data_IF_506823704731
#
_entry.id   IF_506823704731
#
_cell.length_a   1.000
_cell.length_b   1.000
_cell.length_c   1.000
_cell.angle_alpha   90.00
_cell.angle_beta   90.00
_cell.angle_gamma   90.00
#
_symmetry.space_group_name_H-M   'P 1'
#
loop_
_entity.id
_entity.type
_entity.pdbx_description
1 polymer ?
#
# COMPACT_ATOMS: atom_id res chain seq x y z
N UNK A 1 -43.78 65.93 -47.24
CA UNK A 1 -43.83 64.68 -46.39
C UNK A 1 -42.29 64.91 -45.53
N UNK A 2 -42.16 64.64 -44.47
CA UNK A 2 -41.18 64.57 -43.56
C UNK A 2 -41.19 64.95 -42.40
N UNK A 3 -42.46 64.03 -41.51
CA UNK A 3 -42.73 64.36 -39.99
C UNK A 3 -42.29 63.02 -39.08
N UNK A 4 -42.82 61.95 -39.31
CA UNK A 4 -43.43 60.92 -38.65
C UNK A 4 -42.38 59.91 -38.43
N UNK A 5 -41.01 60.17 -39.41
CA UNK A 5 -39.80 59.16 -39.51
C UNK A 5 -38.88 59.47 -38.43
N UNK A 6 -38.73 60.75 -38.45
CA UNK A 6 -37.63 61.09 -37.18
C UNK A 6 -37.95 61.06 -35.91
N UNK A 7 -39.05 60.89 -35.70
CA UNK A 7 -39.53 60.40 -33.84
C UNK A 7 -39.38 59.04 -33.65
N UNK A 8 -39.85 58.21 -35.11
CA UNK A 8 -39.12 56.63 -34.79
C UNK A 8 -38.19 56.11 -34.37
N UNK A 9 -36.90 56.98 -35.27
CA UNK A 9 -35.32 56.76 -35.30
C UNK A 9 -34.93 57.48 -33.68
N UNK A 10 -35.46 58.36 -33.28
CA UNK A 10 -35.34 58.92 -32.05
C UNK A 10 -35.53 58.09 -30.79
N UNK A 11 -36.92 57.57 -30.95
CA UNK A 11 -37.50 56.28 -30.03
C UNK A 11 -36.19 54.58 -30.10
N UNK A 12 -36.40 54.43 -31.14
CA UNK A 12 -35.19 53.66 -31.18
C UNK A 12 -33.68 53.78 -31.10
N UNK A 13 -33.28 54.70 -30.88
CA UNK A 13 -31.82 54.94 -30.85
C UNK A 13 -31.83 55.40 -29.13
N UNK A 14 -32.77 55.89 -28.68
CA UNK A 14 -33.00 56.20 -27.24
C UNK A 14 -33.21 54.22 -26.40
N UNK A 15 -34.25 53.77 -27.46
CA UNK A 15 -33.68 52.15 -26.56
C UNK A 15 -32.63 51.44 -26.76
N UNK A 16 -32.19 51.95 -27.94
CA UNK A 16 -30.92 50.82 -28.34
C UNK A 16 -29.31 51.54 -27.49
N UNK A 17 -29.49 52.74 -27.44
CA UNK A 17 -28.68 53.34 -25.61
C UNK A 17 -28.97 52.37 -24.64
N UNK A 18 -30.39 52.28 -24.36
CA UNK A 18 -30.84 51.90 -23.10
C UNK A 18 -30.29 50.37 -23.02
N UNK A 19 -30.10 49.82 -24.00
CA UNK A 19 -30.18 48.58 -23.67
C UNK A 19 -28.81 48.15 -24.15
N UNK A 20 -27.89 49.11 -24.57
CA UNK A 20 -26.43 49.39 -24.65
C UNK A 20 -25.72 49.83 -23.19
N UNK A 21 -26.52 50.49 -22.32
CA UNK A 21 -25.88 50.93 -21.30
C UNK A 21 -26.67 49.96 -20.45
N UNK A 22 -27.48 49.12 -20.49
CA UNK A 22 -28.09 47.78 -19.52
C UNK A 22 -26.89 46.73 -19.74
N UNK A 23 -26.42 46.48 -21.00
CA UNK A 23 -25.62 45.69 -21.71
C UNK A 23 -24.11 45.35 -20.54
N UNK A 24 -23.64 46.38 -21.04
CA UNK A 24 -22.65 47.29 -20.29
C UNK A 24 -22.47 47.45 -18.72
N UNK A 25 -23.53 47.67 -18.31
CA UNK A 25 -23.35 47.91 -16.90
C UNK A 25 -23.65 46.49 -15.96
N UNK A 26 -24.57 45.68 -16.87
CA UNK A 26 -24.36 44.60 -16.84
C UNK A 26 -22.87 43.62 -16.79
N UNK A 27 -22.08 43.78 -17.76
CA UNK A 27 -20.59 43.26 -17.99
C UNK A 27 -19.63 43.86 -16.85
N UNK A 28 -20.32 45.24 -16.64
CA UNK A 28 -19.29 45.82 -15.38
C UNK A 28 -19.33 45.33 -14.45
N UNK A 29 -20.91 45.48 -13.83
CA UNK A 29 -21.40 44.72 -12.46
C UNK A 29 -20.91 42.65 -12.19
N UNK A 30 -20.70 42.30 -14.02
CA UNK A 30 -20.35 40.55 -13.54
C UNK A 30 -19.04 40.67 -13.72
N UNK A 31 -18.13 41.98 -14.16
CA UNK A 31 -16.98 42.16 -14.30
C UNK A 31 -16.08 42.97 -13.07
N UNK A 32 -16.74 43.01 -12.18
CA UNK A 32 -16.15 43.91 -11.15
C UNK A 32 -16.24 43.11 -9.71
N UNK A 33 -15.34 43.17 -8.86
CA UNK A 33 -14.57 42.58 -7.46
C UNK A 33 -14.32 40.98 -7.25
N UNK A 34 -13.22 40.64 -7.58
CA UNK A 34 -12.94 38.87 -7.27
C UNK A 34 -12.90 38.45 -5.74
N UNK A 35 -14.07 38.30 -5.28
CA UNK A 35 -14.80 37.57 -4.25
C UNK A 35 -16.48 37.21 -4.41
N UNK A 36 -16.37 35.80 -4.37
CA UNK A 36 -17.77 35.01 -4.69
C UNK A 36 -17.82 34.12 -4.98
N UNK A 37 -16.47 33.33 -5.50
CA UNK A 37 -16.30 31.99 -5.93
C UNK A 37 -16.44 31.01 -4.78
N UNK A 38 -16.17 31.54 -3.69
CA UNK A 38 -16.15 30.24 -1.91
C UNK A 38 -17.30 30.15 -2.29
N UNK A 39 -19.06 30.19 -1.99
CA UNK A 39 -20.19 29.35 -2.58
C UNK A 39 -20.22 28.43 -3.53
N UNK A 40 -19.89 29.14 -4.60
CA UNK A 40 -20.24 28.16 -5.99
C UNK A 40 -19.04 27.15 -5.89
N UNK A 41 -17.56 27.23 -5.47
CA UNK A 41 -16.75 26.17 -5.02
C UNK A 41 -16.90 25.18 -4.25
N UNK A 42 -17.48 25.95 -3.03
CA UNK A 42 -17.97 24.30 -2.12
C UNK A 42 -19.22 23.70 -2.45
N UNK A 43 -19.99 24.14 -3.36
CA UNK A 43 -21.01 23.84 -3.72
C UNK A 43 -20.85 22.91 -4.92
N UNK A 44 -19.39 23.04 -5.72
CA UNK A 44 -18.87 22.04 -6.70
C UNK A 44 -18.27 21.21 -5.72
N UNK A 45 -17.44 21.28 -4.93
CA UNK A 45 -16.95 20.51 -4.00
C UNK A 45 -17.43 19.23 -3.43
N UNK A 46 -19.32 19.37 -2.92
CA UNK A 46 -20.13 18.74 -2.82
C UNK A 46 -20.92 17.59 -3.54
N UNK A 47 -20.60 18.26 -5.27
CA UNK A 47 -21.09 17.61 -6.34
C UNK A 47 -20.08 16.85 -7.14
N UNK A 48 -18.84 17.20 -6.84
CA UNK A 48 -17.64 16.80 -7.61
C UNK A 48 -17.50 15.06 -7.11
N UNK A 49 -17.47 14.43 -8.52
CA UNK A 49 -17.24 12.96 -8.35
C UNK A 49 -18.31 11.99 -8.00
N UNK A 50 -19.50 12.69 -8.12
CA UNK A 50 -20.46 12.36 -7.69
C UNK A 50 -20.49 12.34 -6.35
N UNK A 51 -20.64 12.89 -5.45
CA UNK A 51 -20.11 13.45 -4.13
C UNK A 51 -19.64 12.20 -3.27
N UNK A 52 -18.78 11.55 -4.24
CA UNK A 52 -17.52 10.83 -3.82
C UNK A 52 -16.26 11.52 -2.54
N UNK A 53 -16.60 12.77 -2.61
CA UNK A 53 -15.20 13.59 -2.21
C UNK A 53 -15.62 13.88 -0.58
N UNK A 54 -15.00 13.49 0.84
CA UNK A 54 -15.57 13.75 1.88
C UNK A 54 -15.57 15.72 1.75
N UNK A 55 -16.51 16.14 1.87
CA UNK A 55 -16.68 18.03 1.64
C UNK A 55 -16.00 18.25 3.39
N UNK A 56 -16.26 17.59 4.05
CA UNK A 56 -16.13 18.13 5.66
C UNK A 56 -14.57 18.37 6.03
N UNK A 57 -13.77 17.56 5.42
CA UNK A 57 -12.27 17.13 5.79
C UNK A 57 -11.87 18.29 4.38
N UNK A 58 -12.22 18.22 3.27
CA UNK A 58 -11.65 19.45 1.86
C UNK A 58 -12.24 20.75 2.04
N UNK A 59 -13.31 21.24 2.72
CA UNK A 59 -13.85 22.33 2.67
C UNK A 59 -12.41 23.07 2.49
N UNK A 60 -11.90 23.40 3.99
CA UNK A 60 -10.98 24.14 3.95
C UNK A 60 -9.63 24.60 3.28
N UNK A 61 -9.57 23.89 1.89
CA UNK A 61 -8.79 24.05 0.55
C UNK A 61 -9.46 24.70 -0.13
N UNK A 62 -10.80 24.97 0.00
CA UNK A 62 -11.97 25.20 -0.81
C UNK A 62 -11.03 27.49 -1.10
N UNK A 63 -11.11 27.78 -1.89
CA UNK A 63 -10.25 28.91 -2.01
C UNK A 63 -11.63 30.23 -2.74
N UNK A 64 -11.75 31.46 -2.60
CA UNK A 64 -12.52 32.25 -3.31
C UNK A 64 -11.51 33.13 -4.53
N UNK A 65 -10.96 33.12 -4.79
CA UNK A 65 -9.77 33.57 -5.00
C UNK A 65 -9.87 33.34 -7.30
N UNK A 66 -10.85 32.52 -7.12
CA UNK A 66 -10.85 31.93 -8.97
C UNK A 66 -11.49 30.69 -8.69
N UNK A 67 -12.56 30.43 -9.84
CA UNK A 67 -13.46 29.52 -10.34
C UNK A 67 -12.73 27.90 -10.24
N UNK A 68 -13.12 27.12 -9.29
CA UNK A 68 -12.43 25.22 -9.20
C UNK A 68 -12.83 25.07 -10.71
N UNK A 69 -11.64 24.51 -10.86
CA UNK A 69 -11.35 23.10 -12.04
C UNK A 69 -11.65 22.04 -11.66
N UNK A 70 -12.44 21.62 -12.31
CA UNK A 70 -13.08 20.04 -12.73
C UNK A 70 -12.60 19.32 -13.84
N UNK A 71 -12.03 18.10 -14.07
CA UNK A 71 -11.96 16.75 -14.12
C UNK A 71 -12.34 15.53 -13.72
N UNK A 72 -13.11 15.10 -14.47
CA UNK A 72 -14.10 13.65 -13.74
C UNK A 72 -14.03 12.62 -14.87
N UNK A 73 -13.62 12.09 -14.92
CA UNK A 73 -14.16 10.53 -15.93
C UNK A 73 -14.28 9.59 -15.10
N UNK A 74 -14.84 8.34 -15.48
CA UNK A 74 -14.80 6.79 -14.99
C UNK A 74 -15.96 6.25 -15.27
N UNK A 75 -16.49 4.76 -15.36
CA UNK A 75 -17.16 4.12 -15.54
C UNK A 75 -18.03 4.35 -14.30
N UNK A 76 -17.97 4.70 -13.29
CA UNK A 76 -18.75 5.10 -12.16
C UNK A 76 -19.75 6.57 -12.63
N UNK A 77 -18.88 7.09 -13.13
CA UNK A 77 -19.93 8.43 -13.95
C UNK A 77 -20.28 9.14 -14.72
N UNK A 78 -20.25 7.46 -15.98
CA UNK A 78 -20.64 7.46 -16.90
C UNK A 78 -20.62 5.85 -17.57
N UNK A 79 -21.62 5.39 -17.09
CA UNK A 79 -21.95 4.22 -16.93
C UNK A 79 -22.59 3.47 -18.70
N UNK A 80 -21.62 2.48 -19.06
CA UNK A 80 -21.32 1.84 -20.51
C UNK A 80 -20.68 2.46 -21.51
N UNK A 81 -19.23 3.12 -20.77
CA UNK A 81 -18.11 3.77 -21.18
C UNK A 81 -16.96 2.75 -21.43
N UNK A 82 -16.15 2.77 -22.27
CA UNK A 82 -15.05 1.35 -22.09
C UNK A 82 -14.37 2.70 -20.93
N UNK A 83 -13.89 2.77 -20.05
CA UNK A 83 -12.68 3.09 -19.48
C UNK A 83 -12.05 2.12 -18.71
N UNK A 84 -10.76 2.48 -18.12
CA UNK A 84 -9.47 1.63 -16.91
C UNK A 84 -9.83 2.66 -15.67
N UNK A 85 -10.83 3.41 -15.41
CA UNK A 85 -10.67 3.94 -14.11
C UNK A 85 -12.29 3.67 -14.41
N UNK A 86 -12.46 3.54 -12.35
CA UNK A 86 -14.01 3.18 -12.22
C UNK A 86 -14.28 4.93 -11.51
N UNK A 87 -12.87 5.51 -11.00
CA UNK A 87 -13.21 7.07 -11.27
C UNK A 87 -12.06 7.67 -11.09
N UNK A 88 -11.89 8.47 -12.16
CA UNK A 88 -10.25 9.93 -12.00
C UNK A 88 -11.14 10.94 -12.01
N UNK A 89 -10.57 11.84 -10.79
CA UNK A 89 -11.36 12.94 -10.41
C UNK A 89 -10.07 13.88 -9.96
N UNK A 90 -10.04 15.34 -10.55
CA UNK A 90 -9.33 15.92 -10.06
C UNK A 90 -10.27 17.56 -9.96
N UNK A 91 -9.84 17.86 -8.84
CA UNK A 91 -10.62 19.27 -8.47
C UNK A 91 -9.46 20.36 -7.78
N UNK A 92 -9.47 21.65 -8.34
CA UNK A 92 -8.39 22.71 -8.03
C UNK A 92 -8.99 23.89 -8.09
N UNK A 93 -8.66 24.41 -7.13
CA UNK A 93 -8.79 25.96 -6.85
C UNK A 93 -7.30 27.12 -6.79
N UNK A 94 -6.29 26.55 -7.56
CA UNK A 94 -5.57 27.23 -7.79
C UNK A 94 -4.36 27.35 -6.43
N UNK A 95 -3.30 28.22 -6.60
CA UNK A 95 -2.20 28.66 -5.25
C UNK A 95 -2.28 26.89 -4.90
N UNK A 96 -1.71 25.77 -5.94
CA UNK A 96 -1.48 24.92 -5.58
C UNK A 96 -2.64 23.87 -4.34
N UNK A 97 -3.69 24.60 -4.13
CA UNK A 97 -5.02 23.60 -3.17
C UNK A 97 -5.57 22.80 -4.61
N UNK A 98 -5.89 21.47 -4.25
CA UNK A 98 -6.04 20.61 -5.23
C UNK A 98 -7.02 19.08 -4.38
N UNK A 99 -7.08 18.43 -4.79
CA UNK A 99 -7.55 17.14 -4.42
C UNK A 99 -7.18 16.18 -6.28
N UNK A 100 -6.83 14.83 -6.09
CA UNK A 100 -6.67 14.00 -7.18
C UNK A 100 -7.15 12.91 -6.71
N UNK A 101 -7.87 12.09 -7.40
CA UNK A 101 -8.40 10.95 -6.95
C UNK A 101 -8.38 9.86 -8.23
N UNK A 102 -7.64 8.55 -8.04
CA UNK A 102 -8.20 7.83 -9.10
C UNK A 102 -8.07 6.51 -8.63
N UNK A 103 -9.27 5.53 -9.08
CA UNK A 103 -9.90 4.67 -8.27
C UNK A 103 -10.13 3.25 -9.53
N UNK A 104 -9.34 2.03 -9.65
CA UNK A 104 -9.64 1.26 -10.08
C UNK A 104 -9.94 -0.08 -9.81
N UNK A 105 -10.61 -0.86 -10.35
CA UNK A 105 -10.72 -2.34 -10.43
C UNK A 105 -8.79 -2.64 -10.72
N UNK A 106 -8.44 -3.59 -9.77
CA UNK A 106 -7.19 -4.03 -10.04
C UNK A 106 -6.89 -5.30 -10.67
N UNK A 107 -6.52 -5.84 -12.06
CA UNK A 107 -6.27 -6.59 -13.13
C UNK A 107 -4.65 -6.87 -12.81
N UNK A 108 -4.37 -5.92 -12.27
CA UNK A 108 -2.73 -6.38 -12.34
C UNK A 108 -2.14 -6.26 -10.91
N UNK A 109 -0.40 -5.88 -10.61
CA UNK A 109 0.28 -5.71 -9.51
C UNK A 109 -0.61 -4.73 -8.80
N UNK A 110 -0.61 -4.59 -7.51
CA UNK A 110 -0.15 -2.85 -6.83
C UNK A 110 1.29 -2.88 -7.33
N UNK A 111 1.09 -1.47 -7.65
CA UNK A 111 2.75 -0.44 -7.60
C UNK A 111 3.35 -0.18 -6.84
N UNK A 112 2.91 -0.73 -5.77
CA UNK A 112 4.12 -0.47 -4.26
C UNK A 112 4.87 -1.99 -4.27
N UNK A 113 5.87 -1.90 -3.62
CA UNK A 113 6.57 -2.83 -3.25
C UNK A 113 5.93 -3.45 -2.15
N UNK A 114 5.93 -5.29 -1.97
CA UNK A 114 5.11 -5.80 -1.32
C UNK A 114 5.95 -6.45 -0.17
N UNK A 115 7.49 -6.68 -0.59
CA UNK A 115 8.51 -7.31 0.07
C UNK A 115 8.31 -6.72 1.61
N UNK A 116 8.53 -8.26 2.28
CA UNK A 116 8.29 -7.73 3.93
C UNK A 116 8.67 -6.89 4.93
N UNK A 117 10.28 -6.43 4.14
CA UNK A 117 11.22 -5.62 4.75
C UNK A 117 10.13 -3.88 3.62
N UNK A 118 9.98 -4.15 3.12
CA UNK A 118 9.20 -3.03 2.50
C UNK A 118 7.86 -2.37 3.53
N UNK A 119 7.25 -2.88 3.71
CA UNK A 119 6.19 -3.03 4.87
C UNK A 119 6.56 -2.77 6.44
N UNK A 120 7.61 -3.15 7.11
CA UNK A 120 8.04 -2.70 7.65
C UNK A 120 8.98 -1.65 8.01
N UNK A 121 9.71 -1.45 7.25
CA UNK A 121 11.08 -0.61 6.82
C UNK A 121 10.67 0.12 5.10
N UNK A 122 9.70 0.98 4.96
CA UNK A 122 9.39 1.32 3.93
C UNK A 122 10.71 2.51 3.16
N UNK A 123 11.74 2.37 3.94
CA UNK A 123 13.05 3.66 3.60
C UNK A 123 12.74 4.91 4.28
N UNK A 124 13.95 5.90 3.52
CA UNK A 124 13.91 7.24 3.79
C UNK A 124 13.06 7.70 3.26
N UNK A 125 11.98 8.81 4.01
CA UNK A 125 11.73 9.91 3.50
C UNK A 125 10.11 10.19 3.97
N UNK A 126 9.44 11.43 3.74
CA UNK A 126 8.36 12.01 4.92
C UNK A 126 6.92 11.13 4.21
N UNK A 127 6.85 10.05 4.56
CA UNK A 127 5.85 9.17 4.10
C UNK A 127 5.07 8.97 5.38
N UNK A 128 3.90 8.81 5.50
CA UNK A 128 2.85 8.22 6.37
C UNK A 128 1.76 6.69 6.61
N UNK A 129 1.56 5.99 7.10
CA UNK A 129 0.16 5.25 7.56
C UNK A 129 -0.40 5.27 8.23
N UNK A 130 -1.67 5.08 7.95
CA UNK A 130 -3.01 4.68 8.88
C UNK A 130 -2.99 3.40 9.03
N UNK A 131 -3.23 3.18 10.14
CA UNK A 131 -3.95 2.21 11.15
C UNK A 131 -5.28 1.85 10.27
N UNK A 132 -5.81 1.04 10.34
CA UNK A 132 -6.90 0.14 9.49
C UNK A 132 -6.66 0.19 8.07
N UNK A 133 -5.85 1.08 7.26
CA UNK A 133 -5.85 1.02 6.09
C UNK A 133 -4.35 0.66 4.93
N UNK A 134 -4.52 -0.50 4.39
CA UNK A 134 -3.52 -0.37 3.74
C UNK A 134 -2.98 0.32 2.53
N UNK A 135 -1.77 0.63 2.51
CA UNK A 135 -0.91 1.29 1.72
C UNK A 135 0.05 1.97 2.60
N UNK A 136 0.28 3.74 2.05
CA UNK A 136 1.05 4.49 2.90
C UNK A 136 0.55 6.14 2.04
N UNK A 137 1.16 7.29 2.39
CA UNK A 137 1.06 8.17 2.30
C UNK A 137 2.53 8.33 1.63
N UNK A 138 2.76 8.83 0.01
CA UNK A 138 4.08 9.29 0.02
C UNK A 138 3.68 10.35 -1.31
N UNK A 139 4.44 10.42 -2.51
CA UNK A 139 4.59 11.22 -3.72
C UNK A 139 3.23 11.18 -4.42
N UNK A 140 2.94 10.15 -4.40
CA UNK A 140 1.40 9.79 -5.54
C UNK A 140 0.24 10.10 -4.55
N UNK A 141 0.29 10.33 -2.89
CA UNK A 141 -0.80 10.76 -2.34
C UNK A 141 -0.80 9.47 -1.73
N UNK A 142 -2.40 9.29 -0.74
CA UNK A 142 -2.42 8.05 -0.24
C UNK A 142 -2.56 7.29 -1.16
N UNK A 143 -2.79 5.69 -1.06
CA UNK A 143 -3.40 4.93 -1.81
C UNK A 143 -3.51 3.51 -1.09
N UNK A 144 -4.56 2.77 -0.97
CA UNK A 144 -5.06 1.39 -0.51
C UNK A 144 -5.61 0.60 -1.37
N UNK A 145 -5.79 -0.26 -1.09
CA UNK A 145 -6.81 -1.52 -1.67
C UNK A 145 -7.88 -2.01 -0.60
N UNK A 146 -9.23 -1.75 -1.29
CA UNK A 146 -10.67 -2.09 -0.67
C UNK A 146 -10.91 -3.20 -1.25
N UNK A 147 -11.75 -4.16 -0.21
CA UNK A 147 -12.71 -5.54 -0.44
C UNK A 147 -13.96 -4.96 -1.21
N UNK A 148 -14.10 -5.94 -2.64
CA UNK A 148 -15.56 -5.91 -3.13
C UNK A 148 -15.48 -7.07 -3.57
N UNK A 149 -15.58 -8.05 -2.58
CA UNK A 149 -16.00 -9.52 -2.51
C UNK A 149 -17.16 -10.11 -3.78
N UNK A 150 -18.24 -9.32 -3.82
CA UNK A 150 -19.20 -9.69 -4.68
C UNK A 150 -19.16 -9.18 -6.39
N UNK A 151 -17.63 -8.61 -6.58
CA UNK A 151 -17.12 -8.57 -7.68
C UNK A 151 -17.06 -6.93 -8.24
N UNK A 152 -16.39 -5.99 -9.18
CA UNK A 152 -16.67 -4.61 -9.73
C UNK A 152 -17.02 -4.74 -10.85
N UNK A 153 -18.20 -4.21 -11.34
CA UNK A 153 -18.88 -4.17 -12.73
C UNK A 153 -18.05 -3.02 -13.14
N UNK A 154 -18.35 -3.00 -14.53
CA UNK A 154 -18.60 -2.61 -15.80
C UNK A 154 -16.39 -2.85 -16.31
N UNK A 155 -16.04 -4.04 -16.37
CA UNK A 155 -15.17 -5.23 -16.86
C UNK A 155 -15.68 -6.09 -17.44
N UNK A 156 -14.50 -6.97 -17.98
CA UNK A 156 -14.46 -8.19 -18.98
C UNK A 156 -14.52 -8.84 -18.00
N UNK A 157 -13.18 -9.04 -16.76
CA UNK A 157 -13.50 -9.96 -15.35
C UNK A 157 -13.53 -9.42 -14.23
N UNK A 158 -14.24 -10.15 -13.65
CA UNK A 158 -14.61 -9.41 -12.29
C UNK A 158 -13.16 -9.63 -11.14
N UNK A 159 -13.26 -8.40 -10.77
CA UNK A 159 -12.09 -8.43 -9.84
C UNK A 159 -12.86 -8.01 -8.61
N UNK A 160 -12.38 -8.59 -7.54
CA UNK A 160 -12.66 -8.37 -6.16
C UNK A 160 -11.72 -6.90 -4.81
N UNK A 161 -10.60 -6.51 -5.72
CA UNK A 161 -9.83 -5.52 -5.39
C UNK A 161 -9.98 -4.55 -6.17
N UNK A 162 -10.42 -3.44 -4.82
CA UNK A 162 -10.34 -2.16 -5.38
C UNK A 162 -9.02 -1.09 -5.10
N UNK A 163 -8.55 -0.58 -5.92
CA UNK A 163 -7.49 0.08 -5.47
C UNK A 163 -7.81 1.91 -5.84
N UNK A 164 -7.03 2.32 -4.59
CA UNK A 164 -7.66 4.11 -4.60
C UNK A 164 -6.78 4.77 -4.35
N UNK A 165 -6.03 5.95 -4.93
CA UNK A 165 -5.18 6.58 -4.02
C UNK A 165 -5.90 8.49 -4.39
N UNK A 166 -5.38 8.60 -3.43
CA UNK A 166 -6.20 10.63 -3.13
C UNK A 166 -4.56 10.88 -2.69
N UNK A 167 -4.66 12.02 -3.60
CA UNK A 167 -3.75 13.68 -3.21
C UNK A 167 -4.44 14.20 -3.00
N UNK A 168 -3.71 15.12 -2.02
CA UNK A 168 -4.84 16.37 -1.20
C UNK A 168 -3.05 17.15 -1.31
N UNK A 169 -3.19 18.42 -1.68
CA UNK A 169 -2.72 19.58 -1.59
C UNK A 169 -3.07 20.65 -1.34
N UNK A 170 -2.34 21.61 -0.91
CA UNK A 170 -3.05 22.79 -0.08
C UNK A 170 -2.36 23.97 -0.27
N UNK A 171 -1.15 23.50 -1.38
CA UNK A 171 -0.36 24.97 -1.51
C UNK A 171 0.98 24.69 -0.73
N UNK A 172 1.52 23.99 -0.06
CA UNK A 172 2.53 23.84 0.46
C UNK A 172 3.43 22.49 0.15
N UNK A 173 4.87 23.18 0.05
CA UNK A 173 5.76 22.38 -0.45
C UNK A 173 6.01 20.89 0.66
N UNK A 174 5.53 19.44 -0.25
CA UNK A 174 5.56 18.47 0.54
C UNK A 174 4.38 18.15 1.69
N UNK A 175 3.84 17.04 2.28
CA UNK A 175 2.91 16.66 2.97
C UNK A 175 3.21 16.81 4.50
N UNK A 176 2.89 17.65 5.18
CA UNK A 176 2.25 17.30 6.61
C UNK A 176 1.74 16.20 7.38
N UNK A 177 1.44 15.71 8.55
CA UNK A 177 0.61 14.60 8.90
C UNK A 177 -0.75 15.07 8.67
N UNK A 178 -1.58 16.33 8.58
CA UNK A 178 -2.87 16.81 8.76
C UNK A 178 -3.35 16.64 7.25
N UNK A 179 -2.34 16.99 5.75
CA UNK A 179 -2.69 16.64 4.92
C UNK A 179 -2.39 15.18 4.49
N UNK A 180 -1.40 14.37 4.84
CA UNK A 180 -1.29 12.85 5.11
C UNK A 180 -2.78 12.23 5.22
N UNK A 181 -3.24 12.09 6.73
CA UNK A 181 -4.17 12.14 7.10
C UNK A 181 -5.81 12.71 6.26
N UNK A 182 -5.73 13.85 5.77
CA UNK A 182 -6.97 14.34 4.87
C UNK A 182 -6.69 12.85 3.40
N UNK A 183 -5.68 12.70 2.95
CA UNK A 183 -5.47 12.14 1.99
C UNK A 183 -5.81 10.62 1.90
N UNK A 184 -6.14 10.02 3.32
CA UNK A 184 -6.39 8.85 3.71
C UNK A 184 -7.49 8.88 4.11
N UNK A 185 -8.59 9.96 4.81
CA UNK A 185 -9.84 10.02 5.09
C UNK A 185 -10.36 9.82 3.15
N UNK A 186 -9.86 10.73 2.27
CA UNK A 186 -10.43 11.27 1.00
C UNK A 186 -10.45 9.68 0.11
N UNK A 187 -8.98 8.73 0.42
CA UNK A 187 -9.14 7.70 -0.24
C UNK A 187 -10.03 6.53 0.65
N UNK A 188 -10.56 6.67 1.66
CA UNK A 188 -11.20 5.81 2.55
C UNK A 188 -12.79 6.09 1.96
N UNK A 189 -13.17 7.70 1.93
CA UNK A 189 -14.29 7.71 1.64
C UNK A 189 -14.65 7.56 -0.15
N UNK A 190 -13.93 7.80 -0.95
CA UNK A 190 -14.06 7.11 -2.03
C UNK A 190 -14.00 5.86 -2.50
N UNK A 191 -12.90 4.80 -1.36
CA UNK A 191 -13.45 3.54 -1.67
C UNK A 191 -14.82 3.07 -0.68
N UNK A 192 -15.11 3.58 -0.11
CA UNK A 192 -16.48 3.44 0.33
C UNK A 192 -17.69 4.07 -0.56
N UNK A 193 -17.34 5.06 -1.08
CA UNK A 193 -18.66 5.29 -1.86
C UNK A 193 -18.40 4.44 -3.36
N UNK A 194 -17.30 3.40 -3.92
CA UNK A 194 -17.36 2.96 -5.21
C UNK A 194 -18.15 1.61 -4.33
N UNK A 195 -17.69 1.24 -3.72
CA UNK A 195 -18.06 -0.10 -3.34
C UNK A 195 -19.48 -0.53 -2.71
N UNK A 196 -20.36 0.80 -2.42
CA UNK A 196 -21.54 0.83 -1.89
C UNK A 196 -22.21 1.36 -3.76
N UNK A 197 -21.81 2.32 -4.42
CA UNK A 197 -22.43 2.44 -5.48
C UNK A 197 -22.41 1.11 -6.29
N UNK A 198 -21.57 0.28 -6.16
CA UNK A 198 -21.04 -1.26 -7.02
C UNK A 198 -21.85 -2.09 -6.34
N UNK A 199 -22.54 -1.90 -5.32
CA UNK A 199 -23.25 -2.82 -4.19
C UNK A 199 -22.44 -4.33 -4.29
N UNK A 200 -20.33 -4.18 -4.19
CA UNK A 200 -20.28 -5.03 -4.19
C UNK A 200 -19.87 -6.18 -3.00
N UNK A 201 -20.78 -5.79 -1.62
CA UNK A 201 -20.35 -6.26 -0.48
C UNK A 201 -18.85 -5.64 0.15
N UNK A 202 -18.56 -6.32 1.30
CA UNK A 202 -17.45 -6.26 2.26
C UNK A 202 -17.86 -5.46 3.04
N UNK A 203 -16.76 -4.99 4.70
CA UNK A 203 -17.22 -4.02 5.29
C UNK A 203 -16.71 -2.88 4.94
N UNK A 204 -17.56 -1.85 5.16
CA UNK A 204 -16.88 -0.38 5.22
C UNK A 204 -15.52 -0.16 5.84
N UNK A 205 -14.79 0.33 5.15
CA UNK A 205 -13.20 0.77 5.83
C UNK A 205 -13.33 2.00 6.77
N UNK A 206 -13.32 1.97 8.07
CA UNK A 206 -13.34 2.65 8.97
C UNK A 206 -12.57 3.83 8.64
N UNK A 207 -12.82 5.38 8.59
CA UNK A 207 -12.05 6.41 8.16
C UNK A 207 -10.85 6.34 9.49
N UNK A 208 -9.63 6.75 9.02
CA UNK A 208 -8.36 6.62 10.01
C UNK A 208 -8.42 8.06 11.04
N UNK A 209 -8.11 8.07 12.24
CA UNK A 209 -8.58 9.46 12.68
C UNK A 209 -6.82 9.96 13.31
N UNK A 210 -5.84 8.97 12.71
CA UNK A 210 -4.19 9.57 12.89
C UNK A 210 -3.57 8.91 11.92
N UNK A 211 -2.25 9.54 11.58
CA UNK A 211 -1.37 9.34 10.61
C UNK A 211 0.50 8.93 11.43
N UNK A 212 0.56 7.76 11.35
CA UNK A 212 1.90 7.73 12.02
C UNK A 212 3.28 7.75 10.81
N UNK A 213 4.12 8.70 11.12
CA UNK A 213 5.33 8.62 10.14
C UNK A 213 5.99 7.57 10.23
N UNK A 214 6.70 7.06 8.99
CA UNK A 214 7.18 6.30 8.88
C UNK A 214 8.95 6.31 8.79
N UNK A 215 9.63 6.88 8.28
CA UNK A 215 10.71 8.10 8.71
C UNK A 215 11.26 7.67 10.03
N UNK A 216 12.55 6.71 10.04
CA UNK A 216 13.04 7.32 11.33
C UNK A 216 13.83 8.63 12.09
N UNK A 217 13.58 9.39 12.62
CA UNK A 217 13.91 11.13 12.60
C UNK A 217 15.29 10.73 13.19
N UNK A 218 16.15 11.34 12.44
CA UNK A 218 17.53 11.41 12.96
C UNK A 218 17.36 12.16 14.45
N UNK A 219 18.05 10.64 15.15
CA UNK A 219 17.98 11.36 16.69
C UNK A 219 17.47 10.38 17.49
N UNK A 220 16.34 9.48 16.87
CA UNK A 220 16.05 8.39 17.51
C UNK A 220 17.08 7.37 17.96
N UNK A 221 17.72 7.25 18.84
CA UNK A 221 18.29 5.59 18.83
C UNK A 221 17.55 4.07 19.20
N UNK A 222 16.28 4.58 18.90
CA UNK A 222 15.23 3.53 18.80
C UNK A 222 14.79 3.80 17.35
N UNK A 223 15.11 2.32 17.11
CA UNK A 223 14.08 1.88 15.24
C UNK A 223 13.11 2.69 15.27
N UNK A 224 12.76 3.05 14.23
CA UNK A 224 11.27 3.36 13.63
C UNK A 224 10.55 2.72 13.41
N UNK A 225 10.11 1.63 14.27
CA UNK A 225 8.84 0.88 14.82
C UNK A 225 8.10 1.28 15.28
N UNK A 226 6.84 1.16 15.01
CA UNK A 226 6.03 1.77 16.21
C UNK A 226 5.79 0.95 17.28
N UNK A 227 6.41 2.32 18.88
CA UNK A 227 5.97 1.35 19.65
C UNK A 227 4.62 1.85 20.20
N UNK A 228 3.61 0.31 20.14
CA UNK A 228 2.14 0.71 20.45
C UNK A 228 1.64 -1.11 20.11
N UNK A 229 0.19 -0.61 20.48
CA UNK A 229 -0.21 -2.51 20.20
C UNK A 229 0.27 -3.37 19.40
N UNK A 230 0.50 -2.75 17.90
CA UNK A 230 1.42 -3.32 16.72
C UNK A 230 2.71 -4.15 17.18
N UNK A 231 3.28 -3.96 17.74
CA UNK A 231 4.59 -4.74 18.79
C UNK A 231 4.11 -5.76 19.22
N UNK A 232 2.96 -6.02 19.38
CA UNK A 232 3.11 -7.01 20.43
C UNK A 232 2.22 -8.37 19.46
N UNK A 233 1.57 -7.99 18.40
CA UNK A 233 1.18 -8.93 17.33
C UNK A 233 2.52 -9.24 17.16
N UNK A 234 4.15 -8.81 17.16
CA UNK A 234 5.15 -9.66 16.96
C UNK A 234 5.67 -10.16 17.90
N UNK A 235 5.45 -10.04 19.31
CA UNK A 235 5.61 -10.81 20.43
C UNK A 235 5.95 -12.25 20.32
N UNK A 236 5.34 -12.75 19.51
CA UNK A 236 5.55 -14.70 19.29
C UNK A 236 6.93 -14.47 18.76
N UNK A 237 7.63 -13.43 18.01
CA UNK A 237 9.22 -13.85 17.91
C UNK A 237 9.88 -13.91 18.96
N UNK A 238 10.10 -15.35 19.75
CA UNK A 238 11.06 -15.16 21.11
C UNK A 238 11.63 -16.48 20.82
N UNK A 239 13.04 -16.43 20.85
CA UNK A 239 13.33 -17.70 21.10
C UNK A 239 12.94 -19.09 22.24
N UNK A 240 11.95 -18.84 23.09
CA UNK A 240 10.97 -19.43 24.09
C UNK A 240 9.99 -20.16 23.26
N UNK A 241 9.96 -19.50 22.10
CA UNK A 241 8.51 -19.74 21.05
C UNK A 241 9.08 -20.63 20.10
N UNK A 242 10.14 -19.94 19.15
CA UNK A 242 10.89 -21.04 18.24
C UNK A 242 12.33 -20.96 18.55
N UNK A 243 12.09 -22.82 18.81
CA UNK A 243 13.51 -23.28 18.70
C UNK A 243 14.40 -23.32 17.52
N UNK A 244 15.92 -22.92 17.56
CA UNK A 244 16.70 -22.46 16.61
C UNK A 244 17.15 -20.80 16.37
N UNK A 245 16.24 -20.45 16.93
CA UNK A 245 16.38 -18.84 17.12
C UNK A 245 17.57 -18.60 18.03
N UNK A 246 18.15 -17.94 17.86
CA UNK A 246 19.83 -17.86 18.68
C UNK A 246 19.27 -17.46 20.07
N UNK A 247 19.59 -17.61 21.08
CA UNK A 247 19.25 -17.15 22.84
C UNK A 247 19.87 -15.72 23.12
N UNK A 248 18.86 -15.22 23.93
CA UNK A 248 19.46 -13.39 24.10
C UNK A 248 18.33 -12.99 24.15
N UNK A 249 18.08 -11.19 23.86
CA UNK A 249 17.60 -9.93 23.54
C UNK A 249 17.46 -10.55 22.05
N UNK A 250 16.25 -10.14 21.58
CA UNK A 250 15.85 -9.74 20.62
C UNK A 250 14.96 -8.50 20.16
N UNK A 251 15.11 -7.78 19.16
CA UNK A 251 13.75 -6.40 18.87
C UNK A 251 13.22 -6.85 18.09
N UNK A 252 11.65 -6.53 18.16
CA UNK A 252 10.48 -6.66 17.01
C UNK A 252 9.78 -5.83 16.69
N UNK A 253 9.50 -6.16 15.44
CA UNK A 253 8.95 -5.15 14.70
C UNK A 253 7.67 -5.31 13.81
N UNK A 254 6.73 -4.31 13.92
CA UNK A 254 5.31 -4.72 13.02
C UNK A 254 5.04 -3.55 12.16
N UNK A 255 4.28 -4.24 10.83
CA UNK A 255 3.54 -3.44 10.21
C UNK A 255 3.04 -1.96 10.96
N UNK A 256 2.38 -0.92 10.53
CA UNK A 256 2.17 0.33 10.90
C UNK A 256 0.70 0.47 10.78
N UNK A 257 0.29 -0.49 9.48
CA UNK A 257 -0.71 -0.28 8.64
C UNK A 257 -1.79 -1.09 9.57
N UNK A 258 -1.54 -2.12 10.44
CA UNK A 258 -3.26 -2.81 11.45
C UNK A 258 -4.13 -2.91 10.14
N UNK A 259 -3.70 -3.55 8.98
CA UNK A 259 -5.11 -3.45 7.76
C UNK A 259 -5.36 -5.06 8.04
N UNK A 260 -6.83 -5.21 7.76
CA UNK A 260 -6.69 -6.99 7.21
C UNK A 260 -6.81 -7.41 6.47
N UNK A 261 -6.17 -6.67 6.00
CA UNK A 261 -5.50 -7.92 4.43
C UNK A 261 -4.04 -7.85 3.93
N UNK A 262 -3.00 -7.30 5.11
CA UNK A 262 -1.79 -7.66 5.00
C UNK A 262 -0.96 -7.46 6.69
N UNK A 263 -0.18 -8.21 6.70
CA UNK A 263 0.65 -7.87 8.22
C UNK A 263 2.27 -8.20 7.80
N UNK A 264 3.15 -7.31 8.72
CA UNK A 264 4.07 -7.89 8.24
C UNK A 264 4.77 -7.61 9.60
N UNK A 265 6.18 -8.79 10.23
CA UNK A 265 6.37 -8.64 11.44
C UNK A 265 8.35 -8.84 10.67
N UNK A 266 9.07 -8.22 11.35
CA UNK A 266 10.33 -8.64 11.65
C UNK A 266 10.88 -8.68 13.01
N UNK A 267 11.66 -9.97 13.09
CA UNK A 267 12.63 -9.88 14.21
C UNK A 267 14.07 -9.64 14.33
N UNK A 268 14.97 -8.97 14.85
CA UNK A 268 16.21 -9.22 14.89
C UNK A 268 17.05 -9.50 16.24
N UNK A 269 17.63 -10.22 16.39
CA UNK A 269 18.50 -10.52 17.61
C UNK A 269 19.56 -9.33 18.16
N UNK A 270 19.19 -8.71 18.97
CA UNK A 270 19.95 -7.52 19.42
C UNK A 270 21.29 -7.54 20.13
N UNK A 271 22.36 -7.42 19.19
CA UNK A 271 23.93 -7.01 19.52
C UNK A 271 24.20 -5.62 20.77
N UNK A 272 23.52 -5.01 20.88
CA UNK A 272 23.92 -3.65 21.67
C UNK A 272 22.76 -4.08 23.17
N UNK A 273 22.01 -4.87 23.43
CA UNK A 273 21.37 -5.38 24.40
C UNK A 273 21.92 -5.58 25.27
N UNK A 274 22.24 -5.59 27.01
CA UNK A 274 23.06 -6.11 28.17
C UNK A 274 22.88 -7.59 28.06
N UNK A 275 21.74 -8.25 27.66
CA UNK A 275 21.66 -9.59 27.91
C UNK A 275 22.77 -10.48 26.74
N UNK A 276 23.68 -9.40 25.68
CA UNK A 276 23.90 -10.01 24.38
C UNK A 276 25.57 -9.18 24.61
N UNK A 277 25.79 -8.21 24.94
CA UNK A 277 27.28 -7.85 25.63
C UNK A 277 27.86 -8.90 25.62
N UNK A 278 29.51 -8.69 24.42
CA UNK A 278 29.97 -9.26 24.52
C UNK A 278 29.97 -10.94 23.47
N UNK A 279 28.91 -11.23 23.43
CA UNK A 279 28.55 -12.17 22.50
C UNK A 279 28.28 -12.75 20.98
N UNK A 280 28.85 -12.89 20.34
CA UNK A 280 29.15 -13.29 19.15
C UNK A 280 28.85 -14.30 18.31
N UNK A 281 27.67 -14.19 17.38
CA UNK A 281 26.97 -15.20 16.96
C UNK A 281 27.64 -16.00 15.91
N UNK A 282 27.92 -17.13 16.04
CA UNK A 282 28.29 -18.38 15.28
C UNK A 282 27.96 -18.70 13.66
N UNK A 283 28.46 -18.82 12.39
CA UNK A 283 27.66 -19.15 11.76
C UNK A 283 26.50 -20.11 11.81
N UNK A 284 25.35 -19.96 10.71
CA UNK A 284 24.43 -20.36 10.66
C UNK A 284 23.68 -20.15 12.07
N UNK A 285 24.13 -19.22 12.92
CA UNK A 285 23.13 -19.18 13.81
C UNK A 285 22.14 -18.01 13.19
N UNK A 286 21.14 -18.48 13.45
CA UNK A 286 19.61 -17.32 13.24
C UNK A 286 19.27 -16.00 13.79
N UNK A 287 19.14 -15.16 13.41
CA UNK A 287 20.06 -13.95 14.21
C UNK A 287 18.81 -12.84 13.47
N UNK A 288 18.24 -13.49 12.52
CA UNK A 288 17.06 -12.40 12.27
C UNK A 288 15.49 -13.24 11.37
N UNK A 289 14.56 -13.09 11.81
CA UNK A 289 13.45 -13.32 11.28
C UNK A 289 12.62 -12.56 10.34
N UNK A 290 12.03 -13.08 9.74
CA UNK A 290 10.73 -12.34 8.67
C UNK A 290 9.38 -13.03 8.72
N UNK A 291 8.11 -12.49 8.67
CA UNK A 291 7.12 -12.88 8.53
C UNK A 291 6.05 -12.44 7.77
N UNK A 292 5.21 -12.09 6.58
CA UNK A 292 4.03 -11.73 6.42
C UNK A 292 2.94 -12.57 5.97
N UNK A 293 2.06 -11.64 5.74
CA UNK A 293 0.40 -12.79 5.29
C UNK A 293 0.42 -11.29 3.84
N UNK A 294 -0.38 -11.51 2.95
CA UNK A 294 -1.05 -11.00 2.11
C UNK A 294 -2.43 -11.65 1.49
N UNK A 295 -2.89 -10.73 1.61
CA UNK A 295 -5.17 -11.30 1.14
C UNK A 295 -5.07 -11.11 -0.04
N UNK A 296 -5.34 -11.55 -1.37
CA UNK A 296 -6.41 -11.67 -2.56
C UNK A 296 -5.66 -10.76 -3.47
N UNK A 297 -5.27 -9.68 -4.32
CA UNK A 297 -4.40 -8.97 -4.87
C UNK A 297 -3.20 -8.77 -3.65
N UNK A 298 -2.78 -8.16 -3.26
CA UNK A 298 -1.86 -7.93 -2.34
C UNK A 298 -1.02 -9.05 -2.04
N UNK A 299 -1.35 -10.38 -2.29
CA UNK A 299 -0.54 -11.71 -2.17
C UNK A 299 -0.27 -12.25 -3.43
N UNK A 300 -0.82 -11.47 -4.30
CA UNK A 300 -0.39 -12.37 -5.81
C UNK A 300 0.60 -11.06 -5.97
N UNK A 301 0.58 -9.82 -5.90
CA UNK A 301 1.48 -9.05 -5.82
C UNK A 301 2.52 -9.30 -5.05
N UNK A 302 2.58 -9.48 -4.32
CA UNK A 302 3.98 -10.25 -3.04
C UNK A 302 4.63 -11.22 -4.07
N UNK A 303 3.99 -12.23 -4.34
CA UNK A 303 4.15 -13.42 -5.15
C UNK A 303 4.99 -13.17 -6.46
N UNK A 304 3.89 -12.59 -7.01
CA UNK A 304 4.34 -12.10 -8.51
C UNK A 304 6.30 -11.05 -8.32
N UNK A 305 6.56 -10.00 -7.28
CA UNK A 305 7.77 -10.01 -7.19
C UNK A 305 8.37 -10.75 -6.37
N UNK A 306 8.49 -11.59 -5.66
CA UNK A 306 9.25 -12.55 -5.41
C UNK A 306 9.75 -13.19 -6.40
N UNK A 307 8.63 -13.99 -7.16
CA UNK A 307 8.60 -14.60 -8.46
C UNK A 307 10.01 -14.03 -9.61
N UNK A 308 9.97 -13.08 -9.80
CA UNK A 308 10.76 -11.72 -10.24
C UNK A 308 12.19 -12.18 -10.08
N UNK A 309 12.43 -12.45 -8.23
CA UNK A 309 13.57 -12.89 -8.36
C UNK A 309 14.25 -14.30 -8.10
N UNK A 310 13.35 -14.94 -8.55
CA UNK A 310 13.25 -16.40 -8.03
C UNK A 310 13.03 -16.80 -6.37
N UNK A 311 12.40 -15.85 -6.01
CA UNK A 311 12.40 -16.29 -4.68
C UNK A 311 11.07 -16.74 -4.20
N UNK A 312 10.16 -18.12 -4.99
CA UNK A 312 9.14 -18.47 -4.98
C UNK A 312 9.31 -19.94 -5.15
N UNK A 313 9.18 -20.62 -4.29
CA UNK A 313 8.90 -22.54 -4.40
C UNK A 313 8.08 -23.02 -6.28
N UNK A 314 9.54 -23.72 -6.51
CA UNK A 314 8.88 -24.08 -7.78
C UNK A 314 9.48 -23.30 -9.33
N UNK A 315 10.40 -21.91 -9.01
CA UNK A 315 11.36 -21.06 -10.05
C UNK A 315 12.03 -22.09 -10.15
N UNK A 316 12.44 -21.82 -11.62
CA UNK A 316 13.76 -22.66 -12.34
C UNK A 316 13.33 -24.14 -13.04
N UNK A 317 12.12 -24.79 -12.13
CA UNK A 317 11.68 -25.81 -11.99
C UNK A 317 11.06 -26.35 -13.09
N UNK A 318 10.75 -25.76 -14.54
CA UNK A 318 10.31 -25.70 -15.78
C UNK A 318 11.22 -25.81 -16.75
N UNK A 319 12.14 -25.44 -16.57
CA UNK A 319 13.72 -25.59 -17.81
C UNK A 319 14.48 -25.94 -17.14
N UNK A 320 14.95 -26.31 -16.31
CA UNK A 320 16.44 -26.64 -15.57
C UNK A 320 15.56 -28.03 -15.03
N UNK A 321 14.76 -28.41 -14.94
CA UNK A 321 13.97 -30.29 -14.55
C UNK A 321 13.71 -30.60 -16.41
N UNK A 322 13.73 -29.79 -17.25
CA UNK A 322 13.56 -30.30 -18.71
C UNK A 322 15.26 -30.57 -19.18
N UNK A 323 16.12 -29.72 -18.72
CA UNK A 323 17.47 -30.29 -18.89
C UNK A 323 18.52 -31.13 -18.34
N UNK A 324 18.11 -31.38 -16.76
CA UNK A 324 18.74 -32.12 -15.92
C UNK A 324 17.85 -33.74 -16.48
N UNK A 325 16.71 -33.63 -16.88
CA UNK A 325 15.95 -34.92 -17.29
C UNK A 325 16.45 -35.32 -18.64
N UNK A 326 17.45 -34.77 -19.21
CA UNK A 326 17.74 -35.49 -20.39
C UNK A 326 19.40 -35.56 -20.69
N UNK A 327 19.82 -35.90 -19.29
CA UNK A 327 21.36 -35.64 -19.62
C UNK A 327 22.25 -36.26 -18.37
N UNK A 328 22.11 -37.74 -17.95
CA UNK A 328 23.11 -38.71 -17.48
C UNK A 328 22.49 -39.35 -16.65
N UNK A 329 22.57 -40.37 -16.17
CA UNK A 329 22.39 -41.64 -15.36
C UNK A 329 23.64 -41.75 -14.55
N UNK A 330 23.64 -41.95 -13.50
CA UNK A 330 25.18 -41.88 -12.13
C UNK A 330 25.90 -40.67 -12.12
N UNK A 331 25.26 -39.72 -10.84
CA UNK A 331 26.34 -39.76 -9.96
C UNK A 331 25.24 -39.56 -8.48
N UNK A 332 25.97 -40.39 -7.56
CA UNK A 332 25.70 -40.73 -6.05
C UNK A 332 25.82 -39.04 -6.11
N UNK A 333 24.55 -37.85 -5.77
CA UNK A 333 25.11 -36.67 -5.31
C UNK A 333 24.33 -36.46 -4.10
N UNK A 334 24.31 -37.48 -3.14
CA UNK A 334 23.88 -37.07 -1.95
C UNK A 334 24.97 -36.10 -1.00
N UNK A 335 26.33 -35.59 -1.13
CA UNK A 335 26.68 -34.82 -0.20
C UNK A 335 26.81 -33.80 -0.89
N UNK A 336 26.14 -32.69 -2.07
CA UNK A 336 25.95 -31.55 -2.52
C UNK A 336 26.13 -30.99 -1.48
N UNK A 337 27.45 -30.05 -0.97
CA UNK A 337 27.40 -28.55 -0.04
C UNK A 337 27.10 -27.72 -0.60
N UNK A 338 25.69 -27.11 -0.55
CA UNK A 338 25.88 -25.61 -1.08
C UNK A 338 26.69 -24.97 -0.60
N UNK A 339 27.06 -23.59 -1.77
CA UNK A 339 28.15 -22.82 -1.38
C UNK A 339 27.62 -21.44 -1.31
N UNK A 340 27.35 -20.42 -0.26
CA UNK A 340 26.84 -19.27 -0.28
C UNK A 340 28.04 -18.04 -0.35
N UNK A 341 28.02 -17.42 -1.49
CA UNK A 341 29.18 -16.46 -2.01
C UNK A 341 29.02 -14.90 -0.91
N UNK A 342 29.76 -14.36 -0.51
CA UNK A 342 30.26 -13.22 0.30
C UNK A 342 29.55 -12.34 -0.11
N UNK A 343 29.31 -12.16 -1.25
CA UNK A 343 28.16 -10.97 -1.89
C UNK A 343 26.97 -11.04 -1.54
N UNK A 344 26.41 -11.62 -0.89
CA UNK A 344 24.92 -11.83 -0.59
C UNK A 344 25.33 -11.57 1.19
N UNK A 345 24.56 -10.28 0.79
CA UNK A 345 24.33 -9.31 2.28
C UNK A 345 23.05 -9.99 3.31
N UNK A 346 22.19 -10.94 2.78
CA UNK A 346 21.18 -11.16 3.40
C UNK A 346 21.04 -12.56 3.35
N UNK A 347 21.58 -14.01 3.53
CA UNK A 347 21.22 -15.31 2.89
C UNK A 347 20.09 -15.42 3.94
N UNK A 348 19.03 -16.66 3.38
CA UNK A 348 17.86 -16.87 3.96
C UNK A 348 16.90 -17.91 3.81
N UNK A 349 16.68 -18.68 4.45
CA UNK A 349 15.96 -19.93 4.34
C UNK A 349 14.17 -18.94 4.25
N UNK A 350 13.47 -18.81 3.06
CA UNK A 350 11.94 -18.78 3.27
C UNK A 350 11.09 -19.96 3.52
N UNK A 351 10.42 -19.66 3.81
CA UNK A 351 9.50 -20.99 3.71
C UNK A 351 7.66 -20.29 3.52
N UNK A 352 7.17 -20.49 2.25
CA UNK A 352 6.07 -20.13 1.53
C UNK A 352 4.30 -20.62 1.75
N UNK A 353 3.40 -20.61 2.45
CA UNK A 353 2.30 -21.03 2.23
C UNK A 353 1.12 -20.59 2.00
N UNK A 354 0.27 -21.33 1.74
CA UNK A 354 -1.47 -20.33 1.47
C UNK A 354 -2.21 -21.07 2.24
N UNK A 355 -3.64 -20.02 2.50
CA UNK A 355 -4.58 -20.40 3.14
C UNK A 355 -5.74 -19.35 2.59
N UNK A 356 -6.52 -19.32 3.50
CA UNK A 356 -8.11 -18.66 3.36
C UNK A 356 -8.05 -17.96 4.61
N UNK A 357 -8.24 -16.72 4.84
CA UNK A 357 -8.58 -15.44 5.43
C UNK A 357 -9.05 -14.17 5.33
N UNK A 358 -10.29 -14.25 5.97
CA UNK A 358 -11.55 -13.64 6.14
C UNK A 358 -12.40 -13.76 4.05
N UNK A 359 -11.96 -15.21 4.34
CA UNK A 359 -12.73 -15.71 3.15
C UNK A 359 -11.91 -15.15 1.19
N UNK A 360 -10.92 -15.04 1.52
CA UNK A 360 -9.67 -14.72 0.77
C UNK A 360 -8.70 -15.67 0.35
N UNK A 361 -8.27 -15.59 -0.49
CA UNK A 361 -6.68 -16.52 -0.42
C UNK A 361 -5.26 -15.70 -0.54
N UNK A 362 -5.15 -16.03 0.88
CA UNK A 362 -3.88 -15.36 1.57
C UNK A 362 -2.87 -16.13 1.23
N UNK A 363 -1.46 -15.63 0.82
CA UNK A 363 0.09 -15.64 1.05
C UNK A 363 0.60 -15.74 2.33
N UNK A 364 1.09 -16.18 2.48
CA UNK A 364 1.95 -16.09 3.76
C UNK A 364 3.56 -16.79 3.32
N UNK A 365 4.39 -15.58 3.93
CA UNK A 365 6.10 -16.01 3.87
C UNK A 365 6.31 -16.05 5.30
N UNK A 366 7.47 -16.93 6.10
CA UNK A 366 7.95 -16.94 6.69
C UNK A 366 9.88 -17.00 6.32
N UNK A 367 10.65 -15.97 6.93
CA UNK A 367 11.94 -16.27 6.66
C UNK A 367 12.69 -16.53 8.14
N UNK A 368 13.97 -17.16 7.74
CA UNK A 368 14.98 -17.44 8.66
C UNK A 368 16.39 -16.79 8.04
N UNK A 369 16.90 -15.74 9.14
CA UNK A 369 18.11 -15.59 8.30
C UNK A 369 19.44 -15.77 9.40
N UNK A 370 20.35 -16.47 8.81
CA UNK A 370 21.27 -16.65 9.94
C UNK A 370 22.63 -15.85 9.64
N UNK A 371 22.92 -15.48 10.50
CA UNK A 371 24.17 -14.97 10.54
C UNK A 371 25.57 -15.48 9.78
N UNK A 372 26.38 -14.60 9.18
CA UNK A 372 27.39 -15.45 8.41
C UNK A 372 28.27 -14.50 8.44
N UNK A 373 29.72 -14.94 8.77
CA UNK A 373 30.34 -14.22 8.17
C UNK A 373 31.61 -14.50 6.94
N UNK A 374 31.78 -14.34 5.98
CA UNK A 374 32.31 -14.76 4.85
C UNK A 374 33.49 -13.61 4.30
N UNK A 375 34.61 -13.77 4.30
CA UNK A 375 35.58 -13.08 3.59
C UNK A 375 35.57 -12.58 1.82
N UNK A 376 35.75 -11.53 2.02
CA UNK A 376 35.59 -10.95 0.59
C UNK A 376 36.09 -11.93 -0.19
N UNK A 377 35.13 -12.88 -1.29
CA UNK A 377 35.52 -13.36 -2.34
C UNK A 377 35.64 -14.62 -1.99
N UNK A 378 35.27 -15.35 -1.22
CA UNK A 378 35.01 -16.72 -0.68
C UNK A 378 33.52 -16.88 -0.40
N UNK A 379 33.68 -18.15 -0.15
CA UNK A 379 32.04 -19.46 -0.04
C UNK A 379 32.26 -19.43 1.11
N UNK A 380 30.98 -19.67 1.85
CA UNK A 380 30.81 -20.88 2.99
C UNK A 380 30.28 -21.70 2.46
N UNK A 381 30.28 -22.86 3.11
CA UNK A 381 29.72 -24.03 3.12
C UNK A 381 28.48 -24.35 4.12
N UNK A 382 27.11 -24.97 3.23
CA UNK A 382 26.04 -25.40 4.27
C UNK A 382 26.02 -26.65 3.72
N UNK A 383 26.56 -27.06 5.42
CA UNK A 383 26.23 -28.86 5.18
C UNK A 383 24.26 -29.19 5.55
N UNK A 384 24.27 -30.64 5.20
CA UNK A 384 23.12 -30.98 4.68
C UNK A 384 22.05 -30.99 6.23
N UNK A 385 23.20 -31.11 7.61
CA UNK A 385 22.21 -30.70 8.71
C UNK A 385 22.15 -29.82 9.34
N UNK A 386 23.10 -28.48 8.67
CA UNK A 386 22.58 -27.12 9.02
C UNK A 386 21.83 -26.64 8.28
N UNK A 387 21.70 -26.76 7.07
CA UNK A 387 20.39 -26.85 6.44
C UNK A 387 18.64 -27.34 6.64
N UNK A 388 19.12 -28.60 7.23
CA UNK A 388 17.63 -29.24 8.05
C UNK A 388 17.69 -28.04 9.30
N UNK A 389 18.66 -28.11 9.77
CA UNK A 389 18.56 -27.09 11.45
C UNK A 389 17.31 -25.87 11.13
N UNK A 390 18.06 -25.53 9.82
CA UNK A 390 17.09 -24.24 9.32
C UNK A 390 15.41 -24.40 9.06
N UNK A 391 15.34 -25.44 8.40
CA UNK A 391 13.91 -26.22 7.94
C UNK A 391 13.45 -26.33 8.58
N UNK A 392 13.85 -26.86 10.12
CA UNK A 392 13.24 -26.94 10.95
C UNK A 392 12.58 -25.78 11.81
N UNK A 393 13.55 -24.83 12.06
CA UNK A 393 13.10 -23.51 12.51
C UNK A 393 12.22 -22.75 11.41
N UNK A 394 12.59 -22.65 10.37
CA UNK A 394 11.76 -21.89 9.55
C UNK A 394 10.30 -22.40 9.89
N UNK A 395 9.55 -23.88 9.80
CA UNK A 395 8.43 -24.60 9.94
C UNK A 395 8.11 -24.30 11.64
N UNK A 396 8.85 -24.32 12.54
CA UNK A 396 8.18 -24.13 13.63
C UNK A 396 7.60 -22.35 13.44
N UNK A 397 8.61 -21.51 13.10
CA UNK A 397 8.50 -20.41 12.64
C UNK A 397 6.83 -19.80 12.46
N UNK A 398 6.86 -20.27 11.18
CA UNK A 398 5.71 -20.57 10.82
C UNK A 398 4.39 -20.92 11.73
N UNK A 399 4.81 -21.56 11.97
CA UNK A 399 3.38 -22.55 13.03
C UNK A 399 3.19 -21.43 14.44
N UNK A 400 4.73 -21.12 14.84
CA UNK A 400 4.38 -19.94 15.42
C UNK A 400 3.11 -18.91 15.15
N UNK A 401 3.67 -18.13 13.90
CA UNK A 401 3.26 -17.26 13.16
C UNK A 401 1.84 -17.42 12.97
N UNK A 402 0.94 -18.42 12.55
CA UNK A 402 -0.10 -18.71 11.87
C UNK A 402 -1.07 -18.98 13.39
N UNK A 403 -0.01 -19.51 14.66
CA UNK A 403 -0.97 -20.06 16.10
C UNK A 403 -0.89 -19.00 16.88
N UNK A 404 -0.05 -17.94 16.53
CA UNK A 404 0.18 -16.76 17.50
C UNK A 404 -1.26 -15.92 17.97
N UNK A 405 -1.58 -15.75 19.07
CA UNK A 405 -3.01 -15.91 19.93
C UNK A 405 -3.58 -14.01 19.36
N UNK A 406 -2.42 -12.99 19.62
CA UNK A 406 -2.70 -12.01 19.23
C UNK A 406 -2.11 -11.57 17.89
N UNK A 407 -1.90 -13.11 17.42
CA UNK A 407 -1.06 -12.52 15.97
C UNK A 407 -2.33 -12.14 14.64
N UNK A 408 -2.14 -12.54 13.83
CA UNK A 408 -2.74 -11.26 12.39
C UNK A 408 -3.23 -12.37 11.62
N UNK A 409 -2.66 -13.97 11.35
CA UNK A 409 -3.64 -14.60 10.79
C UNK A 409 -4.48 -15.39 11.35
N UNK A 410 -4.60 -14.97 12.93
CA UNK A 410 -5.90 -15.70 13.88
C UNK A 410 -6.61 -14.71 13.97
N UNK A 411 -6.35 -13.17 14.10
CA UNK A 411 -7.31 -12.09 13.67
C UNK A 411 -8.27 -12.00 12.69
N UNK A 412 -7.29 -12.38 11.25
CA UNK A 412 -7.98 -12.18 10.08
C UNK A 412 -9.06 -14.17 9.86
N UNK A 413 -9.02 -14.43 10.38
CA UNK A 413 -9.70 -15.63 10.58
C UNK A 413 -9.73 -16.52 9.37
N UNK A 414 -7.66 -16.73 9.30
CA UNK A 414 -7.05 -17.97 8.44
C UNK A 414 -7.07 -19.33 8.60
N UNK A 415 -7.37 -19.98 7.61
CA UNK A 415 -8.27 -21.38 7.67
C UNK A 415 -7.41 -22.27 6.68
N UNK A 416 -7.54 -23.42 6.78
CA UNK A 416 -6.85 -24.93 5.01
C UNK A 416 -5.67 -24.38 5.22
N UNK A 417 -5.10 -23.79 5.73
CA UNK A 417 -3.22 -23.53 5.27
C UNK A 417 -2.69 -24.73 4.52
N UNK A 418 -1.91 -24.62 3.53
CA UNK A 418 -1.30 -25.56 2.94
C UNK A 418 0.40 -24.73 2.74
N UNK A 419 1.46 -25.37 2.87
CA UNK A 419 2.66 -25.41 2.94
C UNK A 419 3.12 -25.15 1.18
N UNK A 420 3.42 -24.23 0.67
CA UNK A 420 3.82 -24.30 -0.68
C UNK A 420 5.26 -25.02 -0.76
N UNK A 421 6.01 -24.61 -0.40
CA UNK A 421 7.57 -25.21 -0.49
C UNK A 421 8.84 -24.53 0.18
N UNK A 422 9.70 -24.70 0.71
CA UNK A 422 10.84 -23.96 1.34
C UNK A 422 11.63 -23.10 -0.02
N UNK A 423 12.43 -22.28 0.09
CA UNK A 423 12.86 -21.12 -0.57
C UNK A 423 14.26 -20.80 -0.45
N UNK A 424 15.69 -21.18 -0.85
CA UNK A 424 16.53 -20.94 -0.64
C UNK A 424 17.11 -19.92 -1.41
N UNK A 425 17.04 -18.46 -0.41
CA UNK A 425 18.05 -17.07 -1.25
C UNK A 425 19.43 -16.69 -0.91
N UNK A 426 20.04 -17.75 -1.43
CA UNK A 426 21.72 -17.76 -1.33
C UNK A 426 22.56 -17.93 -2.26
N UNK A 427 22.04 -17.92 -3.41
CA UNK A 427 22.22 -18.33 -4.89
C UNK A 427 22.54 -17.24 -6.06
#
# INVERSE_FOLDING_TARGET
MGGLTDRVWLRYAILFVLITALVTGAVIAIGGKGGGHLAANRDQLRRACDGALPYGDLERLVRDARPGELRQHGTMLAPGRESRSLLDCSLSWGGGNAVTVHAEALVSDVPQGMETRQIVDPGPGGTFTAPGTTGRYGARGAWLVADCLGGLDGRVRPTTDLYVTARVTDGRTGADRTTALTGFRTAVHVANAITRAQRCGGRPLDPPSQVVATARTAGDQGGGGVTGPSARRCDWISPSSVPGLRPGAWTTRGDAQDSTSLSACTGDWDPGAPRNEGVTPQDWQITGVEAASWAGILGRSAYDSYEREGHVPGWGADEENRLAKAGSPDTDASDAVDRVPSYLTHPQLALWAQSVCGGRVTYHRVSVLPRLHIPDGETVPLGPGQRAALAETAHTLLARYLGAEDGWPKSAGCRDTKVLGEVEEWH
#
